data_IF_018193685970
#
_entry.id   IF_018193685970
#
_cell.length_a   1.000
_cell.length_b   1.000
_cell.length_c   1.000
_cell.angle_alpha   90.00
_cell.angle_beta   90.00
_cell.angle_gamma   90.00
#
_symmetry.space_group_name_H-M   'P 1'
#
loop_
_entity.id
_entity.type
_entity.pdbx_description
1 polymer ?
#
# COMPACT_ATOMS: atom_id res chain seq x y z
N UNK A 1 -8.53 -13.19 -5.74
CA UNK A 1 -7.79 -13.23 -4.32
C UNK A 1 -8.83 -13.35 -3.60
N UNK A 2 -7.78 -14.00 -2.48
CA UNK A 2 -8.69 -14.89 -1.21
C UNK A 2 -7.90 -14.05 0.02
N UNK A 3 -8.69 -13.18 0.15
CA UNK A 3 -8.53 -11.98 1.52
C UNK A 3 -8.77 -13.10 2.99
N UNK A 4 -8.27 -12.63 4.10
CA UNK A 4 -8.09 -13.39 4.56
C UNK A 4 -9.06 -12.45 5.92
N UNK A 5 -10.00 -13.13 6.51
CA UNK A 5 -10.87 -12.52 7.55
C UNK A 5 -10.50 -11.68 9.09
N UNK A 6 -8.97 -12.30 9.26
CA UNK A 6 -8.55 -11.37 10.01
C UNK A 6 -6.95 -11.35 9.82
N UNK A 7 -6.31 -10.56 10.67
CA UNK A 7 -4.54 -10.40 10.18
C UNK A 7 -4.00 -11.00 11.36
N UNK A 8 -4.65 -11.21 12.84
CA UNK A 8 -4.24 -11.37 13.90
C UNK A 8 -5.15 -12.43 14.63
N UNK A 9 -4.91 -12.81 16.11
CA UNK A 9 -5.65 -13.40 17.17
C UNK A 9 -4.89 -14.20 17.90
N UNK A 10 -5.40 -14.92 19.23
CA UNK A 10 -4.46 -15.42 20.09
C UNK A 10 -3.73 -16.17 19.69
N UNK A 11 -2.45 -15.93 20.41
CA UNK A 11 -1.37 -16.69 19.59
C UNK A 11 -0.80 -16.77 17.99
N UNK A 12 -1.42 -15.61 17.02
CA UNK A 12 -0.93 -15.90 15.67
C UNK A 12 -1.00 -14.30 15.44
N UNK A 13 -0.16 -14.00 14.50
CA UNK A 13 -0.34 -13.35 13.37
C UNK A 13 -0.11 -13.14 11.95
N UNK A 14 -0.41 -13.04 11.08
CA UNK A 14 -0.41 -13.57 9.09
C UNK A 14 0.59 -12.42 8.64
N UNK A 15 1.32 -12.73 8.30
CA UNK A 15 2.58 -12.02 7.68
C UNK A 15 2.59 -11.91 6.01
N UNK A 16 3.17 -10.92 5.13
CA UNK A 16 3.67 -11.43 4.02
C UNK A 16 2.39 -11.99 3.06
N UNK A 17 2.41 -13.18 2.09
CA UNK A 17 1.60 -13.30 1.51
C UNK A 17 0.55 -14.21 2.29
N UNK A 18 0.86 -14.78 3.51
CA UNK A 18 -0.50 -15.43 4.34
C UNK A 18 -1.49 -14.12 4.98
N UNK A 19 -1.18 -12.71 5.14
CA UNK A 19 -1.89 -12.21 5.32
C UNK A 19 -2.97 -11.54 3.77
N UNK A 20 -1.85 -11.12 2.75
CA UNK A 20 -2.51 -10.82 1.54
C UNK A 20 -1.71 -10.64 0.48
N UNK A 21 -1.89 -11.47 -1.02
CA UNK A 21 -1.48 -11.52 -2.07
C UNK A 21 -1.85 -10.31 -3.03
N UNK A 22 -1.11 -9.45 -3.48
CA UNK A 22 -0.96 -8.65 -4.54
C UNK A 22 -0.61 -9.18 -5.55
N UNK A 23 -1.02 -8.60 -6.71
CA UNK A 23 -0.33 -8.96 -8.37
C UNK A 23 1.40 -8.73 -8.37
N UNK A 24 2.20 -9.44 -8.88
CA UNK A 24 3.20 -9.23 -9.08
C UNK A 24 3.93 -8.12 -9.98
N UNK A 25 2.80 -7.02 -10.47
CA UNK A 25 3.25 -6.10 -11.50
C UNK A 25 4.53 -5.00 -10.61
N UNK A 26 4.36 -5.24 -9.54
CA UNK A 26 5.10 -3.63 -8.92
C UNK A 26 5.92 -4.34 -8.15
N UNK A 27 6.31 -5.62 -7.81
CA UNK A 27 7.19 -6.39 -7.37
C UNK A 27 7.30 -6.07 -5.36
N UNK A 28 5.67 -5.96 -4.93
CA UNK A 28 6.00 -5.14 -3.97
C UNK A 28 5.71 -6.70 -2.41
N UNK A 29 5.52 -7.47 -3.06
CA UNK A 29 5.35 -8.88 -2.27
C UNK A 29 6.61 -9.03 -1.04
N UNK A 30 8.02 -8.84 -1.20
CA UNK A 30 8.98 -8.88 -0.55
C UNK A 30 9.17 -7.72 0.44
N UNK A 31 8.50 -6.35 -0.03
CA UNK A 31 8.51 -5.66 0.90
C UNK A 31 7.47 -5.26 2.08
N UNK A 32 5.98 -5.77 1.12
CA UNK A 32 4.83 -5.95 2.36
C UNK A 32 5.32 -6.86 3.16
N UNK A 33 5.91 -8.08 2.78
CA UNK A 33 6.43 -9.74 4.16
C UNK A 33 7.68 -8.82 5.08
N UNK A 34 8.41 -7.94 4.56
CA UNK A 34 9.43 -7.73 5.55
C UNK A 34 8.82 -6.64 6.32
N UNK A 35 7.99 -5.77 6.03
CA UNK A 35 7.31 -4.35 6.93
C UNK A 35 6.09 -5.64 7.74
N UNK A 36 5.38 -6.09 7.36
CA UNK A 36 4.32 -7.23 8.07
C UNK A 36 5.14 -7.83 9.82
N UNK A 37 6.45 -8.10 8.88
CA UNK A 37 7.24 -8.86 10.14
C UNK A 37 7.97 -7.59 11.21
N UNK A 38 8.41 -7.31 10.93
CA UNK A 38 8.84 -5.49 11.18
C UNK A 38 8.30 -5.18 12.63
N UNK A 39 6.54 -5.00 11.85
CA UNK A 39 5.39 -4.21 12.68
C UNK A 39 5.33 -5.22 13.68
N UNK A 40 4.67 -6.82 13.24
CA UNK A 40 4.49 -7.79 14.17
C UNK A 40 5.01 -8.20 15.16
N UNK A 41 6.40 -7.92 14.63
CA UNK A 41 7.88 -8.40 15.82
C UNK A 41 7.90 -7.12 16.97
N UNK A 42 7.75 -5.85 16.64
CA UNK A 42 7.55 -4.62 17.48
C UNK A 42 6.54 -4.67 18.35
N UNK A 43 5.42 -5.10 17.85
CA UNK A 43 3.89 -5.03 18.70
C UNK A 43 4.36 -6.39 19.86
N UNK A 44 4.50 -7.91 19.17
CA UNK A 44 4.85 -8.78 19.71
C UNK A 44 6.09 -8.67 21.28
N UNK A 45 6.83 -7.93 20.57
CA UNK A 45 8.07 -7.50 21.79
C UNK A 45 7.57 -7.11 22.98
N UNK A 46 7.13 -5.87 22.67
CA UNK A 46 6.06 -5.33 23.85
C UNK A 46 4.99 -5.86 24.44
N UNK A 47 4.12 -7.24 24.30
CA UNK A 47 3.34 -7.77 24.41
C UNK A 47 4.41 -8.62 25.15
N UNK A 48 4.99 -9.19 25.06
CA UNK A 48 6.08 -10.61 25.79
C UNK A 48 6.74 -10.01 26.58
N UNK A 49 7.02 -8.12 27.05
CA UNK A 49 7.42 -7.82 28.37
C UNK A 49 5.91 -7.11 29.05
N UNK A 50 5.32 -7.80 28.91
CA UNK A 50 3.69 -7.72 29.71
C UNK A 50 2.80 -6.43 29.61
N UNK A 51 3.32 -5.45 28.17
CA UNK A 51 2.66 -4.73 28.16
C UNK A 51 1.25 -4.71 27.26
N UNK A 52 0.70 -3.67 27.76
CA UNK A 52 -1.11 -3.77 27.12
C UNK A 52 -0.53 -3.24 25.76
N UNK A 53 -0.95 -4.29 24.49
CA UNK A 53 -0.75 -4.33 23.20
C UNK A 53 -1.96 -4.06 22.59
N UNK A 54 -2.52 -3.40 21.58
CA UNK A 54 -3.84 -3.35 20.56
C UNK A 54 -3.06 -4.15 18.97
N UNK A 55 -3.29 -4.94 18.75
CA UNK A 55 -2.66 -5.73 17.47
C UNK A 55 -3.53 -5.38 16.36
N UNK A 56 -4.75 -4.44 16.82
CA UNK A 56 -5.64 -4.03 15.34
C UNK A 56 -5.15 -3.07 15.00
N UNK A 57 -5.14 -2.14 16.27
CA UNK A 57 -4.61 -0.15 15.71
C UNK A 57 -3.47 -0.35 15.52
N UNK A 58 -2.65 -1.21 16.19
CA UNK A 58 -0.87 -1.52 16.20
C UNK A 58 -0.26 -2.34 15.20
N UNK A 59 -1.10 -3.09 14.18
CA UNK A 59 -0.47 -3.92 13.20
C UNK A 59 -1.14 -4.04 12.27
N UNK A 60 -2.55 -4.44 12.26
CA UNK A 60 -3.87 -4.48 11.66
C UNK A 60 -3.83 -3.61 10.44
N UNK A 61 -4.26 -2.75 11.40
CA UNK A 61 -5.04 -1.64 10.27
C UNK A 61 -4.00 -0.65 9.68
N UNK A 62 -2.54 -0.36 10.16
CA UNK A 62 -0.98 0.07 9.23
C UNK A 62 -0.76 -1.01 8.64
N UNK A 63 -0.72 -1.71 8.74
CA UNK A 63 -0.16 -2.61 7.38
C UNK A 63 -1.31 -2.89 6.56
N UNK A 64 -2.41 -2.57 6.90
CA UNK A 64 -3.25 -2.61 5.65
C UNK A 64 -3.81 -1.57 5.13
N UNK A 65 -3.49 -0.59 5.71
CA UNK A 65 -3.24 0.94 4.95
C UNK A 65 -2.15 0.88 3.48
N UNK A 66 -1.30 0.16 4.25
CA UNK A 66 -0.22 0.60 2.85
C UNK A 66 -0.47 -0.85 1.86
N UNK A 67 -0.87 -1.70 2.11
CA UNK A 67 -1.51 -3.00 1.59
C UNK A 67 -2.43 -2.40 0.02
N UNK A 68 -3.82 -1.77 0.92
CA UNK A 68 -4.43 -1.16 0.10
C UNK A 68 -4.15 0.42 -0.70
N UNK A 69 -2.80 0.59 -0.52
CA UNK A 69 -1.80 1.54 -1.44
C UNK A 69 -1.24 0.91 -2.24
N UNK A 70 -0.98 -0.25 -2.54
CA UNK A 70 -0.04 -0.73 -3.65
C UNK A 70 -1.94 -1.57 -4.02
N UNK A 71 -2.69 -1.60 -3.85
CA UNK A 71 -4.00 -2.28 -4.38
C UNK A 71 -4.01 -1.35 -5.43
N UNK A 72 -4.51 -0.27 -4.96
CA UNK A 72 -5.27 0.73 -6.14
C UNK A 72 -4.52 0.77 -7.12
N UNK A 73 -2.81 1.36 -7.05
CA UNK A 73 -2.16 1.14 -7.85
C UNK A 73 -2.32 0.30 -8.98
N UNK A 74 -2.19 -1.33 -8.33
CA UNK A 74 -2.23 -2.53 -8.86
C UNK A 74 -3.48 -2.67 -9.84
N UNK A 75 -4.72 -2.29 -8.80
CA UNK A 75 -5.98 -2.27 -9.80
C UNK A 75 -6.06 -1.29 -11.16
N UNK A 76 -5.38 -0.07 -10.56
CA UNK A 76 -5.37 0.91 -11.47
C UNK A 76 -4.39 1.13 -12.52
N UNK A 77 -3.54 -0.03 -12.74
CA UNK A 77 -2.93 -0.52 -13.63
C UNK A 77 -3.21 -1.19 -15.10
N UNK A 78 -4.61 -2.28 -14.51
CA UNK A 78 -5.15 -3.24 -15.01
C UNK A 78 -6.50 -2.58 -15.73
N UNK A 79 -7.14 -1.38 -15.23
CA UNK A 79 -8.25 -0.57 -15.44
C UNK A 79 -7.46 0.55 -16.33
N UNK A 80 -5.91 0.90 -16.77
CA UNK A 80 -5.45 1.65 -17.38
C UNK A 80 -5.43 3.13 -17.00
N UNK A 81 -6.29 3.34 -16.10
CA UNK A 81 -6.05 4.97 -15.14
C UNK A 81 -4.76 5.08 -14.75
N UNK A 82 -3.91 4.29 -14.27
CA UNK A 82 -2.88 4.76 -14.29
C UNK A 82 -1.67 4.80 -14.88
N UNK A 83 -1.83 3.89 -16.56
CA UNK A 83 -0.96 4.19 -17.32
C UNK A 83 -0.84 5.35 -17.71
N UNK A 84 -2.37 5.75 -17.91
CA UNK A 84 -2.73 6.66 -18.58
C UNK A 84 -1.68 8.18 -18.08
N UNK A 85 -1.97 8.19 -16.52
CA UNK A 85 -1.07 9.07 -15.41
C UNK A 85 0.83 8.53 -15.98
N UNK A 86 1.51 7.42 -15.91
CA UNK A 86 2.44 7.44 -16.18
C UNK A 86 2.97 7.40 -17.69
N UNK A 87 2.58 7.24 -18.37
CA UNK A 87 2.82 7.63 -19.72
C UNK A 87 2.32 9.22 -20.21
N UNK A 88 1.60 10.22 -19.05
CA UNK A 88 1.49 11.41 -19.93
C UNK A 88 2.89 12.22 -20.27
N UNK A 89 2.81 12.55 -21.68
CA UNK A 89 4.31 13.09 -22.10
C UNK A 89 4.52 14.68 -21.17
N UNK A 90 3.62 15.50 -20.30
CA UNK A 90 4.05 16.63 -19.40
C UNK A 90 3.62 16.46 -18.12
N UNK A 91 4.29 15.11 -17.63
CA UNK A 91 3.84 14.74 -16.36
C UNK A 91 4.74 15.84 -15.21
N UNK A 92 4.26 16.11 -14.40
CA UNK A 92 4.74 16.92 -13.12
C UNK A 92 5.50 16.52 -12.73
N UNK A 93 6.97 16.53 -12.80
CA UNK A 93 8.29 16.10 -12.17
C UNK A 93 7.49 15.74 -10.00
N UNK A 94 7.10 17.04 -9.58
CA UNK A 94 6.93 16.46 -8.19
C UNK A 94 5.63 15.11 -7.90
N UNK A 95 5.01 15.32 -9.13
CA UNK A 95 3.76 13.83 -8.80
C UNK A 95 4.59 12.90 -9.04
N UNK A 96 5.46 13.06 -10.27
CA UNK A 96 6.24 11.69 -10.37
C UNK A 96 7.61 10.99 -9.54
N UNK A 97 8.16 11.93 -8.43
CA UNK A 97 8.19 11.75 -7.33
C UNK A 97 7.70 11.02 -6.58
N UNK A 98 6.48 11.57 -6.05
CA UNK A 98 5.59 11.16 -5.25
C UNK A 98 4.86 9.71 -5.85
N UNK A 99 4.67 9.26 -6.63
CA UNK A 99 4.02 8.28 -7.59
C UNK A 99 5.40 7.09 -7.56
N UNK A 100 6.69 7.47 -7.54
CA UNK A 100 8.17 6.75 -7.64
C UNK A 100 8.41 6.13 -6.33
N UNK A 101 8.20 7.21 -5.08
CA UNK A 101 8.12 6.47 -3.73
C UNK A 101 7.04 5.76 -3.57
N UNK A 102 6.25 5.13 -3.65
CA UNK A 102 5.28 4.41 -3.65
C UNK A 102 5.74 2.94 -4.49
N UNK A 103 6.22 3.34 -5.70
CA UNK A 103 6.71 2.27 -6.25
C UNK A 103 7.99 1.45 -5.75
N UNK A 104 8.52 2.52 -4.82
CA UNK A 104 10.04 2.21 -4.21
C UNK A 104 9.77 1.63 -2.83
N UNK A 105 8.45 1.58 -2.43
CA UNK A 105 7.74 0.80 -1.21
C UNK A 105 7.58 1.87 -0.12
N UNK A 106 7.78 2.76 -0.21
CA UNK A 106 7.22 4.17 0.59
C UNK A 106 5.79 3.84 0.52
N UNK A 107 4.56 2.83 0.88
CA UNK A 107 3.07 3.06 0.86
C UNK A 107 2.57 3.28 2.21
N UNK A 108 3.65 3.74 3.00
CA UNK A 108 3.16 4.14 4.47
C UNK A 108 3.36 5.41 4.63
N UNK A 109 4.17 6.21 3.86
CA UNK A 109 4.50 7.69 4.02
C UNK A 109 3.24 8.63 3.93
N UNK A 110 2.40 8.71 5.08
CA UNK A 110 1.39 9.17 4.94
C UNK A 110 1.42 10.84 4.33
N UNK A 111 2.43 11.49 4.10
CA UNK A 111 2.46 12.65 3.93
C UNK A 111 2.41 12.73 2.35
N UNK A 112 2.33 11.82 2.00
CA UNK A 112 2.17 11.81 0.77
C UNK A 112 0.78 11.85 -0.04
N UNK A 113 0.21 12.65 -0.54
CA UNK A 113 -1.29 12.31 -0.86
C UNK A 113 -1.22 11.32 -1.66
N UNK A 114 -0.48 10.99 -2.56
CA UNK A 114 -0.95 9.07 -3.16
C UNK A 114 -0.99 8.40 -2.42
N UNK A 115 -0.14 8.01 -0.95
CA UNK A 115 -0.84 7.67 -0.06
C UNK A 115 -1.80 7.59 0.68
N UNK A 116 -1.98 8.91 0.86
CA UNK A 116 -3.12 8.93 2.17
C UNK A 116 -4.44 8.75 1.54
N UNK A 117 -4.54 9.52 0.34
CA UNK A 117 -5.83 9.55 -0.28
C UNK A 117 -5.48 8.46 -2.16
N UNK A 118 -5.13 7.79 -1.95
CA UNK A 118 -4.54 7.28 -3.52
C UNK A 118 -5.62 6.80 -4.37
N UNK A 119 -6.87 6.26 -3.87
CA UNK A 119 -8.09 6.31 -4.97
C UNK A 119 -8.47 7.48 -5.20
N UNK A 120 -9.10 8.57 -4.47
CA UNK A 120 -9.37 9.80 -4.53
C UNK A 120 -7.81 10.64 -5.96
N UNK A 121 -7.06 10.59 -5.48
CA UNK A 121 -5.66 11.26 -6.13
C UNK A 121 -5.70 10.52 -7.62
N UNK A 122 -5.31 9.30 -7.75
CA UNK A 122 -5.28 8.92 -8.70
C UNK A 122 -6.22 8.97 -9.68
N UNK A 123 -7.90 8.33 -9.07
CA UNK A 123 -8.72 9.15 -10.29
C UNK A 123 -8.53 10.47 -10.70
N UNK A 124 -8.41 11.61 -10.12
CA UNK A 124 -8.16 13.17 -10.41
C UNK A 124 -7.53 13.16 -11.21
N UNK A 125 -5.70 12.77 -11.56
CA UNK A 125 -5.32 12.70 -12.24
C UNK A 125 -5.29 11.97 -13.41
N UNK A 126 -5.94 10.36 -13.63
CA UNK A 126 -6.11 10.21 -14.76
C UNK A 126 -7.39 10.58 -15.57
N UNK A 127 -8.19 11.41 -14.89
CA UNK A 127 -9.29 12.45 -15.23
C UNK A 127 -8.51 13.80 -16.18
N UNK A 128 -7.81 14.39 -15.77
CA UNK A 128 -6.85 15.08 -16.18
C UNK A 128 -5.83 15.16 -17.69
N UNK A 129 -5.18 13.74 -17.30
CA UNK A 129 -4.48 12.95 -18.27
C UNK A 129 -5.54 12.30 -19.50
N UNK A 130 -6.66 12.25 -19.28
CA UNK A 130 -7.48 11.83 -20.44
C UNK A 130 -8.00 12.67 -21.20
N UNK A 131 -8.34 13.98 -20.15
CA UNK A 131 -9.44 15.25 -20.95
C UNK A 131 -7.99 16.03 -21.64
N UNK A 132 -6.71 15.99 -21.85
CA UNK A 132 -5.67 16.40 -22.62
C UNK A 132 -5.30 15.81 -24.11
N UNK A 133 -6.16 14.49 -24.50
CA UNK A 133 -5.92 13.58 -25.40
C UNK A 133 -6.63 14.61 -26.50
N UNK A 134 -5.46 14.79 -27.60
CA UNK A 134 -5.91 15.53 -28.78
C UNK A 134 -6.85 15.18 -29.70
#
# INVERSE_FOLDING_TARGET
SANVKTLHGPGFALLGNAAEFLDPVFSSGVTIAMRSASMAAAVLHRQLQGEAVDWQIEFAEPLKRGVDTFRCYVEGWYAGTFQDVIFHPDSSPQIRRMISAILAGYAWDESNPFVSEPRRRLRMLSDICATETP
#
